data_IF_089601751190
#
_entry.id   IF_089601751190
#
_cell.length_a   1.000
_cell.length_b   1.000
_cell.length_c   1.000
_cell.angle_alpha   90.00
_cell.angle_beta   90.00
_cell.angle_gamma   90.00
#
_symmetry.space_group_name_H-M   'P 1'
#
loop_
_entity.id
_entity.type
_entity.pdbx_description
1 polymer ?
#
# COMPACT_ATOMS: atom_id res chain seq x y z
N UNK A 1 12.21 -4.02 -12.20
CA UNK A 1 13.61 -3.54 -10.91
C UNK A 1 14.28 -4.14 -10.52
N UNK A 2 15.00 -3.10 -10.15
CA UNK A 2 16.82 -3.43 -9.33
C UNK A 2 16.60 -3.89 -7.74
N UNK A 3 17.37 -4.03 -6.98
CA UNK A 3 17.16 -4.53 -6.24
C UNK A 3 16.77 -3.63 -4.91
N UNK A 4 16.99 -2.38 -4.84
CA UNK A 4 16.30 -1.33 -4.00
C UNK A 4 14.71 -1.16 -4.36
N UNK A 5 14.69 -1.38 -5.85
CA UNK A 5 13.14 -1.02 -6.12
C UNK A 5 12.25 -2.41 -5.42
N UNK A 6 12.87 -3.67 -5.43
CA UNK A 6 12.03 -4.85 -4.93
C UNK A 6 11.60 -4.42 -3.23
N UNK A 7 13.28 -4.40 -2.61
CA UNK A 7 12.94 -4.09 -1.05
C UNK A 7 11.96 -3.19 -0.76
N UNK A 8 12.05 -2.16 -1.77
CA UNK A 8 10.86 -0.81 -1.53
C UNK A 8 9.18 -0.97 -1.61
N UNK A 9 8.81 -2.00 -2.79
CA UNK A 9 7.86 -2.90 -3.25
C UNK A 9 7.68 -3.83 -2.36
N UNK A 10 8.17 -4.42 -1.99
CA UNK A 10 8.03 -5.48 -0.91
C UNK A 10 7.26 -4.93 0.42
N UNK A 11 8.46 -4.01 0.90
CA UNK A 11 8.02 -3.50 2.01
C UNK A 11 6.43 -2.53 1.78
N UNK A 12 6.80 -1.77 1.11
CA UNK A 12 5.14 -1.93 0.67
C UNK A 12 3.88 -2.84 0.72
N UNK A 13 3.89 -3.63 -0.25
CA UNK A 13 3.20 -5.04 -0.70
C UNK A 13 3.06 -5.85 0.57
N UNK A 14 3.92 -6.00 1.25
CA UNK A 14 3.53 -6.96 2.82
C UNK A 14 2.55 -6.52 3.83
N UNK A 15 2.69 -5.06 3.23
CA UNK A 15 2.12 -3.90 4.22
C UNK A 15 1.06 -3.76 3.65
N UNK A 16 0.48 -3.68 2.81
CA UNK A 16 -1.00 -3.53 1.88
C UNK A 16 -1.51 -4.72 2.26
N UNK A 17 -0.91 -6.28 1.87
CA UNK A 17 -2.01 -7.02 2.38
C UNK A 17 -2.07 -7.51 4.29
N UNK A 18 -0.89 -7.04 4.84
CA UNK A 18 -0.97 -6.97 6.30
C UNK A 18 -2.70 -6.20 6.56
N UNK A 19 -2.85 -5.14 6.24
CA UNK A 19 -3.51 -4.46 6.49
C UNK A 19 -5.06 -5.31 5.63
N UNK A 20 -4.60 -5.35 4.14
CA UNK A 20 -6.14 -5.98 3.95
C UNK A 20 -6.95 -7.49 4.63
N UNK A 21 -5.92 -7.86 4.88
CA UNK A 21 -6.28 -9.31 6.15
C UNK A 21 -6.74 -9.07 7.38
N UNK A 22 -6.06 -7.60 7.82
CA UNK A 22 -6.37 -7.25 9.25
C UNK A 22 -7.99 -6.57 9.02
N UNK A 23 -7.99 -5.87 7.85
CA UNK A 23 -9.55 -5.19 7.84
C UNK A 23 -10.52 -6.38 7.36
N UNK A 24 -10.14 -7.34 6.29
CA UNK A 24 -10.75 -8.67 6.17
C UNK A 24 -11.92 -9.15 7.92
N UNK A 25 -10.32 -9.17 8.80
CA UNK A 25 -10.82 -9.82 9.71
C UNK A 25 -11.85 -9.08 10.93
N UNK A 26 -11.67 -7.79 10.42
CA UNK A 26 -12.63 -7.06 11.29
C UNK A 26 -14.07 -7.07 10.75
N UNK A 27 -14.65 -7.42 9.61
CA UNK A 27 -16.28 -7.41 8.80
C UNK A 27 -16.50 -9.08 9.02
N UNK A 28 -15.49 -9.81 9.26
CA UNK A 28 -15.92 -11.55 9.53
C UNK A 28 -16.10 -11.68 10.56
N UNK A 29 -17.94 -12.14 10.68
CA UNK A 29 -18.38 -12.49 11.57
C UNK A 29 -18.14 -14.03 12.29
N UNK A 30 -17.52 -14.57 11.44
CA UNK A 30 -17.21 -16.20 11.47
C UNK A 30 -16.14 -16.60 12.19
N UNK A 31 -16.33 -17.22 13.62
CA UNK A 31 -14.59 -17.14 14.00
C UNK A 31 -13.24 -17.98 13.61
N UNK A 32 -13.11 -18.85 13.16
CA UNK A 32 -12.15 -19.33 12.19
C UNK A 32 -11.64 -18.87 11.62
N UNK A 33 -12.53 -18.74 10.17
CA UNK A 33 -11.59 -17.25 9.03
C UNK A 33 -11.24 -16.28 9.67
N UNK A 34 -11.85 -15.75 10.67
CA UNK A 34 -11.26 -14.31 11.60
C UNK A 34 -9.89 -14.33 12.51
N UNK A 35 -9.41 -16.22 12.83
CA UNK A 35 -8.61 -16.37 13.01
C UNK A 35 -7.38 -16.93 12.15
N UNK A 36 -7.86 -17.30 10.65
CA UNK A 36 -6.99 -17.70 9.69
C UNK A 36 -6.12 -16.17 9.44
N UNK A 37 -7.24 -15.23 8.98
CA UNK A 37 -6.88 -13.58 8.90
C UNK A 37 -6.10 -13.45 9.63
N UNK A 38 -5.82 -13.64 11.41
CA UNK A 38 -4.93 -12.87 11.45
C UNK A 38 -3.90 -13.72 11.74
N UNK A 39 -3.89 -14.85 11.58
CA UNK A 39 -2.28 -15.27 11.13
C UNK A 39 -1.63 -15.32 10.03
N UNK A 40 -2.44 -14.82 8.94
CA UNK A 40 -2.10 -14.52 7.69
C UNK A 40 -1.33 -13.13 7.87
N UNK A 41 -2.43 -11.90 8.49
CA UNK A 41 -1.68 -10.63 8.85
C UNK A 41 -0.53 -10.38 9.85
N UNK A 42 -0.46 -11.91 11.21
CA UNK A 42 0.87 -11.61 11.95
C UNK A 42 1.57 -12.29 11.01
N UNK A 43 2.26 -12.97 10.11
CA UNK A 43 2.97 -13.17 9.18
C UNK A 43 3.30 -12.63 8.37
N UNK A 44 2.93 -11.59 7.06
CA UNK A 44 3.02 -10.74 6.95
C UNK A 44 3.72 -9.20 7.78
N UNK A 45 3.33 -9.21 9.32
CA UNK A 45 3.70 -8.30 10.10
C UNK A 45 5.37 -8.08 10.17
N UNK A 46 5.57 -9.64 10.11
CA UNK A 46 7.12 -10.35 10.22
C UNK A 46 7.77 -9.51 8.82
N UNK A 47 7.27 -10.19 7.47
CA UNK A 47 8.05 -9.99 6.44
C UNK A 47 8.43 -8.45 6.37
N UNK A 48 6.63 -7.36 6.19
CA UNK A 48 7.06 -5.96 6.67
C UNK A 48 8.10 -5.67 7.16
N UNK A 49 8.26 -5.87 8.33
CA UNK A 49 9.54 -5.64 9.41
C UNK A 49 10.85 -5.88 8.64
N UNK A 50 10.99 -7.34 8.19
CA UNK A 50 12.35 -7.83 7.48
C UNK A 50 12.27 -6.81 6.36
N UNK A 51 11.77 -6.59 5.34
CA UNK A 51 11.91 -5.83 4.34
C UNK A 51 12.10 -4.11 4.45
N UNK A 52 11.24 -3.45 5.32
CA UNK A 52 11.25 -1.86 5.70
C UNK A 52 12.76 -1.97 6.22
N UNK A 53 13.38 -2.99 7.43
CA UNK A 53 14.90 -2.82 7.61
C UNK A 53 15.91 -2.91 7.03
N UNK A 54 15.25 -3.95 6.07
CA UNK A 54 16.66 -4.04 4.71
C UNK A 54 16.73 -2.91 3.79
N UNK A 55 15.39 -1.98 3.64
CA UNK A 55 15.83 -1.04 2.60
C UNK A 55 16.41 0.31 3.71
N UNK A 56 15.89 0.35 4.99
CA UNK A 56 16.47 1.10 5.84
C UNK A 56 18.12 0.92 6.46
N UNK A 57 18.52 -0.19 6.14
CA UNK A 57 19.74 -0.51 5.88
C UNK A 57 20.62 -0.20 4.26
N UNK A 58 19.97 -0.10 3.67
CA UNK A 58 20.31 0.58 2.40
C UNK A 58 20.76 2.20 2.35
N UNK A 59 19.90 2.83 2.95
CA UNK A 59 19.75 3.79 3.34
C UNK A 59 20.86 4.80 4.17
N UNK A 60 21.23 4.57 4.78
CA UNK A 60 22.38 4.58 5.74
C UNK A 60 23.63 4.43 4.57
N UNK A 61 23.53 3.38 3.77
CA UNK A 61 25.10 3.16 3.18
C UNK A 61 24.91 3.45 1.90
N UNK A 62 23.77 3.81 1.10
CA UNK A 62 23.64 4.88 -0.09
C UNK A 62 21.99 5.52 -0.31
N UNK A 63 22.23 6.70 0.90
CA UNK A 63 21.10 7.08 0.52
C UNK A 63 20.66 7.71 -0.40
N UNK A 64 21.09 8.01 -1.74
CA UNK A 64 21.05 8.63 -2.88
C UNK A 64 20.43 8.17 -3.49
N UNK A 65 21.22 6.90 -4.22
CA UNK A 65 19.96 6.03 -5.44
C UNK A 65 18.75 5.35 -4.30
N UNK A 66 18.85 5.45 -2.69
CA UNK A 66 17.70 4.57 -2.32
C UNK A 66 16.27 5.30 -2.22
N UNK A 67 16.56 6.66 -2.24
CA UNK A 67 15.63 7.43 -2.44
C UNK A 67 15.05 7.76 -3.43
N UNK A 68 16.29 8.08 -5.07
CA UNK A 68 15.69 8.16 -6.35
C UNK A 68 14.96 6.55 -6.55
N UNK A 69 15.10 5.43 -6.03
CA UNK A 69 14.54 4.08 -6.29
C UNK A 69 13.13 3.95 -5.15
N UNK A 70 13.09 4.87 -4.28
CA UNK A 70 11.93 4.84 -3.42
C UNK A 70 10.53 5.70 -3.82
N UNK A 71 11.39 6.79 -4.09
CA UNK A 71 10.52 7.60 -5.58
C UNK A 71 9.99 7.20 -6.56
N UNK A 72 10.26 6.27 -7.18
CA UNK A 72 9.65 5.61 -8.22
C UNK A 72 8.69 5.03 -7.94
N UNK A 73 8.66 4.39 -6.51
CA UNK A 73 7.57 3.21 -5.59
C UNK A 73 6.53 4.00 -4.77
N UNK A 74 7.06 4.37 -4.75
CA UNK A 74 6.13 5.52 -2.80
C UNK A 74 4.82 6.19 -3.75
N UNK A 75 4.95 6.57 -4.66
CA UNK A 75 4.08 7.83 -5.07
C UNK A 75 2.49 6.40 -5.56
N UNK A 76 2.84 5.03 -6.15
CA UNK A 76 1.84 4.25 -6.58
C UNK A 76 2.77 2.91 -7.10
N UNK A 77 2.17 1.85 -6.27
CA UNK A 77 2.72 0.36 -6.85
C UNK A 77 1.69 -0.31 -8.00
N UNK A 78 1.85 -1.07 -8.33
CA UNK A 78 0.91 -1.81 -9.20
C UNK A 78 1.13 -3.16 -8.50
N UNK A 79 -0.51 -3.34 -8.37
CA UNK A 79 -1.13 -4.44 -7.04
C UNK A 79 -0.85 -5.75 -8.44
N UNK A 80 -0.16 -6.51 -7.55
CA UNK A 80 0.23 -8.30 -8.27
C UNK A 80 -1.00 -8.54 -8.94
N UNK A 81 -2.64 -8.28 -8.25
CA UNK A 81 -3.27 -9.41 -9.15
C UNK A 81 -4.33 -8.12 -10.37
N UNK A 82 -3.60 -6.87 -10.98
CA UNK A 82 -4.30 -5.98 -11.65
C UNK A 82 -4.22 -6.64 -13.28
N UNK A 83 -3.85 -7.68 -13.80
CA UNK A 83 -4.03 -8.65 -14.60
C UNK A 83 -5.63 -9.50 -14.59
N UNK A 84 -5.91 -9.77 -13.37
CA UNK A 84 -7.15 -10.36 -13.66
C UNK A 84 -8.34 -9.38 -13.88
N UNK A 85 -9.36 -10.26 -14.36
CA UNK A 85 -10.68 -10.19 -14.81
C UNK A 85 -11.27 -9.41 -13.46
N UNK A 86 -12.08 -8.36 -13.90
CA UNK A 86 -12.86 -7.56 -13.22
C UNK A 86 -12.09 -6.76 -11.84
N UNK A 87 -10.60 -6.83 -11.64
CA UNK A 87 -9.46 -6.35 -10.96
C UNK A 87 -10.23 -5.29 -10.36
N UNK A 88 -10.59 -3.94 -11.21
CA UNK A 88 -10.61 -2.98 -11.09
C UNK A 88 -12.23 -2.77 -9.83
N UNK A 89 -13.60 -3.50 -10.67
CA UNK A 89 -14.49 -4.07 -9.97
C UNK A 89 -14.52 -4.44 -8.41
N UNK A 90 -13.77 -5.23 -8.29
CA UNK A 90 -12.82 -5.82 -7.42
C UNK A 90 -12.14 -4.98 -6.03
N UNK A 91 -11.29 -4.06 -6.80
CA UNK A 91 -10.81 -3.49 -5.82
C UNK A 91 -11.99 -1.73 -5.51
N UNK A 92 -12.81 -1.63 -6.19
CA UNK A 92 -13.58 -0.51 -5.74
C UNK A 92 -14.54 -1.14 -4.95
N UNK A 93 -14.99 -2.67 -4.57
CA UNK A 93 -15.70 -2.99 -3.83
C UNK A 93 -15.06 -3.26 -1.83
N UNK A 94 -13.50 -3.72 -2.18
CA UNK A 94 -12.92 -3.82 -1.36
C UNK A 94 -12.41 -2.76 -0.56
N UNK A 95 -12.57 -1.56 -1.57
CA UNK A 95 -12.30 0.09 -0.99
C UNK A 95 -13.74 0.46 -0.32
N UNK A 96 -14.59 0.15 -0.74
CA UNK A 96 -16.08 0.62 -0.02
C UNK A 96 -16.08 -0.03 1.11
N UNK A 97 -15.90 -1.77 1.44
CA UNK A 97 -16.21 -1.91 2.66
C UNK A 97 -15.27 -1.62 3.50
N UNK A 98 -14.02 -0.84 3.14
CA UNK A 98 -13.31 -0.44 4.23
C UNK A 98 -11.91 -0.91 4.80
N UNK A 99 -11.78 -2.31 3.74
CA UNK A 99 -11.16 -2.93 3.78
C UNK A 99 -9.47 -2.76 3.24
N UNK A 100 -9.44 -1.98 1.83
CA UNK A 100 -8.01 -1.55 1.74
C UNK A 100 -8.29 -0.46 0.32
N UNK A 101 -7.94 0.66 0.26
CA UNK A 101 -8.16 1.64 -0.95
C UNK A 101 -6.77 3.03 -0.68
N UNK A 102 -7.28 4.07 -1.07
CA UNK A 102 -6.16 4.74 -1.10
C UNK A 102 -5.78 6.15 0.19
N UNK A 103 -6.78 5.14 1.29
CA UNK A 103 -6.05 6.21 3.04
C UNK A 103 -5.50 5.19 3.14
N UNK A 104 -5.98 3.96 3.14
CA UNK A 104 -5.36 2.88 3.80
C UNK A 104 -3.20 2.81 3.17
N UNK A 105 -3.29 2.89 1.73
CA UNK A 105 -1.69 3.04 1.22
C UNK A 105 -1.48 4.54 1.58
N UNK A 106 -2.21 5.64 2.00
CA UNK A 106 -1.52 6.84 2.05
C UNK A 106 -1.37 6.01 3.81
N UNK A 107 -1.26 6.03 4.47
CA UNK A 107 -1.36 5.84 5.65
C UNK A 107 0.38 4.86 6.22
N UNK A 108 0.08 3.64 5.23
CA UNK A 108 1.63 2.87 4.86
C UNK A 108 2.60 3.62 4.39
N UNK A 109 2.34 4.49 3.24
CA UNK A 109 3.57 5.56 2.75
C UNK A 109 3.73 6.74 3.75
N UNK A 110 2.99 7.15 4.77
CA UNK A 110 3.59 7.97 5.85
C UNK A 110 4.50 7.16 6.94
N UNK A 111 3.65 5.91 7.46
CA UNK A 111 4.58 4.94 8.15
C UNK A 111 5.92 4.61 7.78
N UNK A 112 5.77 4.36 6.43
CA UNK A 112 7.41 4.09 5.89
C UNK A 112 8.32 5.14 5.63
N UNK A 113 7.71 6.12 5.34
CA UNK A 113 8.36 7.13 5.49
C UNK A 113 9.40 7.88 6.56
N UNK A 114 8.35 7.87 7.75
CA UNK A 114 8.95 8.06 9.23
C UNK A 114 9.76 7.09 9.36
N UNK A 115 9.26 5.74 9.27
CA UNK A 115 10.28 4.85 10.00
C UNK A 115 11.73 4.78 9.02
N UNK A 116 11.85 4.79 7.87
CA UNK A 116 13.46 5.08 7.41
C UNK A 116 14.02 6.82 7.67
N UNK A 117 13.59 7.68 8.34
CA UNK A 117 13.14 8.71 8.38
C UNK A 117 13.77 9.77 7.46
N UNK A 118 13.33 9.78 6.65
CA UNK A 118 13.37 10.01 4.63
C UNK A 118 13.45 11.82 5.24
N UNK A 119 12.93 12.53 5.83
CA UNK A 119 12.65 14.22 6.09
C UNK A 119 14.13 14.47 7.11
N UNK A 120 14.63 13.38 7.85
CA UNK A 120 16.24 13.85 8.72
C UNK A 120 17.28 13.40 7.79
N UNK A 121 17.50 12.51 6.41
CA UNK A 121 18.43 12.70 5.94
C UNK A 121 19.41 13.71 5.68
N UNK A 122 20.79 13.89 5.93
CA UNK A 122 21.73 15.14 5.40
C UNK A 122 22.35 14.50 4.51
N UNK A 123 23.37 15.15 3.91
CA UNK A 123 24.58 15.15 2.84
C UNK A 123 24.05 14.73 1.85
N UNK A 124 23.42 14.51 1.34
CA UNK A 124 22.19 14.61 0.05
C UNK A 124 23.73 15.12 -1.45
N UNK A 125 23.38 14.40 -2.20
CA UNK A 125 23.69 14.94 -3.51
C UNK A 125 22.21 15.66 -3.94
N UNK A 126 22.85 16.20 -5.00
CA UNK A 126 21.44 17.02 -6.30
C UNK A 126 20.35 15.70 -5.98
N UNK A 127 20.55 14.08 -6.62
CA UNK A 127 19.61 13.44 -6.99
C UNK A 127 18.75 13.06 -5.56
N UNK A 128 19.68 12.63 -4.74
CA UNK A 128 18.84 12.48 -3.57
C UNK A 128 18.10 13.34 -2.59
N UNK A 129 18.21 15.31 -2.94
CA UNK A 129 18.09 16.30 -2.26
C UNK A 129 16.43 15.78 -2.82
N UNK A 130 16.74 16.11 -4.76
CA UNK A 130 15.22 16.26 -5.14
C UNK A 130 14.48 14.94 -4.90
N UNK A 131 14.84 14.00 -4.54
CA UNK A 131 13.83 12.78 -4.42
C UNK A 131 13.82 12.93 -2.62
N UNK A 132 14.27 13.35 -1.62
CA UNK A 132 13.79 13.63 -0.71
C UNK A 132 12.73 14.29 -0.24
N UNK A 133 12.69 15.74 -1.17
CA UNK A 133 11.66 16.65 -1.62
C UNK A 133 10.09 16.02 -1.88
N UNK A 134 10.40 15.73 -3.11
CA UNK A 134 9.15 14.87 -3.59
C UNK A 134 8.84 14.14 -2.76
N UNK A 135 9.47 13.03 -1.78
CA UNK A 135 8.77 11.71 -1.26
C UNK A 135 8.40 12.05 0.16
N UNK A 136 8.78 13.46 0.45
CA UNK A 136 8.25 14.44 1.49
C UNK A 136 6.64 14.82 1.19
N UNK A 137 7.09 15.45 -0.02
CA UNK A 137 5.25 15.74 -0.16
C UNK A 137 4.41 14.65 -0.88
N UNK A 138 4.78 13.58 -0.94
CA UNK A 138 3.96 12.46 -1.17
C UNK A 138 2.40 11.73 -0.44
N UNK A 139 2.46 12.72 1.26
CA UNK A 139 2.02 12.23 1.99
C UNK A 139 0.13 13.34 1.30
N UNK A 140 0.51 14.61 1.33
CA UNK A 140 -0.93 15.24 0.64
C UNK A 140 -0.76 15.02 -0.51
N UNK A 141 -0.28 14.87 -1.47
CA UNK A 141 -0.37 14.44 -2.83
C UNK A 141 -1.72 12.82 -2.56
N UNK A 142 -1.45 11.81 -1.69
CA UNK A 142 -1.94 10.67 -1.98
C UNK A 142 -3.39 11.13 -0.96
N UNK A 143 -3.39 12.12 -0.24
CA UNK A 143 -4.53 12.62 0.56
C UNK A 143 -5.25 13.23 -0.63
N UNK A 144 -4.98 14.21 -1.52
CA UNK A 144 -5.88 14.70 -2.54
C UNK A 144 -6.45 13.94 -3.62
N UNK A 145 -5.70 12.60 -3.76
CA UNK A 145 -5.71 11.83 -4.77
C UNK A 145 -7.13 10.58 -4.06
N UNK A 146 -6.77 10.43 -2.58
CA UNK A 146 -7.81 9.53 -1.37
C UNK A 146 -9.04 10.55 -1.83
N UNK A 147 -9.19 11.84 -1.55
CA UNK A 147 -10.58 13.06 -1.62
C UNK A 147 -11.16 12.60 -2.81
N UNK A 148 -10.15 12.67 -3.90
CA UNK A 148 -11.33 12.82 -5.27
C UNK A 148 -11.65 11.72 -5.49
N UNK A 149 -11.00 10.41 -5.04
CA UNK A 149 -11.69 8.73 -5.13
C UNK A 149 -13.06 8.90 -4.77
N UNK A 150 -12.89 9.55 -3.04
CA UNK A 150 -14.57 9.01 -2.50
C UNK A 150 -15.23 10.19 -2.83
N UNK A 151 -14.83 11.59 -3.61
CA UNK A 151 -15.71 12.57 -4.05
C UNK A 151 -16.38 12.00 -5.32
N UNK A 152 -15.81 11.18 -6.05
CA UNK A 152 -16.51 10.44 -7.08
C UNK A 152 -17.12 9.03 -7.13
N UNK A 153 -16.95 8.67 -5.64
CA UNK A 153 -17.98 7.41 -5.41
C UNK A 153 -19.46 7.48 -5.54
N UNK A 154 -19.81 6.93 -6.30
CA UNK A 154 -21.54 7.07 -6.68
C UNK A 154 -21.45 5.80 -6.51
N UNK A 155 -22.74 5.38 -6.53
CA UNK A 155 -24.06 4.11 -6.30
C UNK A 155 -23.83 3.25 -7.16
N UNK A 156 -22.80 2.26 -7.39
CA UNK A 156 -22.81 1.35 -8.33
C UNK A 156 -23.14 -0.52 -7.95
N UNK A 157 -23.29 -1.02 -9.43
CA UNK A 157 -23.59 -2.31 -9.37
C UNK A 157 -22.32 -3.17 -9.82
N UNK A 158 -22.53 -4.48 -8.89
CA UNK A 158 -21.46 -5.16 -8.93
C UNK A 158 -21.78 -6.91 -9.23
N UNK A 159 -20.95 -7.57 -10.13
CA UNK A 159 -20.84 -8.70 -10.49
C UNK A 159 -19.92 -9.33 -10.61
N UNK A 160 -19.75 -10.54 -10.66
CA UNK A 160 -18.51 -10.91 -10.57
C UNK A 160 -19.33 -12.94 -10.52
N UNK A 161 -17.85 -13.59 -11.65
CA UNK A 161 -18.41 -14.88 -12.13
C UNK A 161 -18.43 -16.02 -10.49
N UNK A 162 -17.73 -15.71 -9.93
CA UNK A 162 -17.09 -16.68 -9.29
C UNK A 162 -18.15 -16.73 -8.54
N UNK A 163 -18.89 -15.80 -7.95
CA UNK A 163 -20.34 -15.18 -7.22
C UNK A 163 -21.59 -15.31 -7.88
N UNK A 164 -21.12 -16.64 -9.09
CA UNK A 164 -22.64 -16.96 -9.74
C UNK A 164 -23.15 -16.15 -10.36
N UNK A 165 -22.53 -14.41 -10.84
CA UNK A 165 -22.93 -13.80 -11.53
C UNK A 165 -24.46 -12.88 -10.73
N UNK A 166 -24.34 -13.25 -9.11
CA UNK A 166 -25.20 -12.31 -8.88
C UNK A 166 -24.96 -11.07 -8.79
N UNK A 167 -25.86 -10.07 -8.61
CA UNK A 167 -25.82 -8.40 -8.71
C UNK A 167 -26.54 -7.85 -7.06
N UNK A 168 -25.44 -6.95 -6.89
CA UNK A 168 -25.43 -5.77 -5.54
C UNK A 168 -25.24 -5.19 -5.58
N UNK A 169 -26.09 -3.64 -5.17
CA UNK A 169 -25.96 -2.64 -5.37
C UNK A 169 -25.09 -1.60 -3.97
N UNK A 170 -24.06 -1.18 -3.87
CA UNK A 170 -23.07 -0.62 -2.47
C UNK A 170 -23.29 0.95 -3.18
N UNK A 171 -23.18 1.79 -1.98
CA UNK A 171 -23.46 3.22 -2.00
C UNK A 171 -22.24 3.75 -2.38
#
# INVERSE_FOLDING_TARGET
>A
MDVYQILVYTSLQERATQVSHRNTGKVVSEPLLKGILQNIAADEAKHFNFYRYAFKAIIEVDPNEALKSALKLLPSIDMPGISMPNFREMADVVRRVGIYGPWEYKAIVDEIIKFWNIGSLMHLNKIGSQAQEKIMGLSSRLEKVAKYIERKAQKKSFSFDFLYNQTWAMD
#
